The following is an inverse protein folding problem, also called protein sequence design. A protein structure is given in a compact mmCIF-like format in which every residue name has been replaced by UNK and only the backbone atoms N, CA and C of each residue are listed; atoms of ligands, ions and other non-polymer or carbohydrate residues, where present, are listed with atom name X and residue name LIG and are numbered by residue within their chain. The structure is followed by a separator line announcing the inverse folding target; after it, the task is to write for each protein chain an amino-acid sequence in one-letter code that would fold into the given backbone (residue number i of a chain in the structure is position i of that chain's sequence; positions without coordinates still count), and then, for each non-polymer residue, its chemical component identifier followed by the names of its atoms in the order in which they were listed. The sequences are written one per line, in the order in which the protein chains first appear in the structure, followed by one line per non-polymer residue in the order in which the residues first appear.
data_IF_466853328807
#
_entry.id   IF_466853328807
#
_cell.length_a   1.000
_cell.length_b   1.000
_cell.length_c   1.000
_cell.angle_alpha   90.00
_cell.angle_beta   90.00
_cell.angle_gamma   90.00
#
_symmetry.space_group_name_H-M   'P 1'
#
loop_
_entity.id
_entity.type
_entity.pdbx_description
1 polymer ?
#
# COMPACT_ATOMS: atom_id res chain seq x y z
N UNK A 1 48.31 71.11 -136.57
CA UNK A 1 48.64 70.32 -135.38
C UNK A 1 47.73 71.09 -133.83
N UNK A 2 46.59 72.25 -134.03
CA UNK A 2 46.18 72.80 -133.57
C UNK A 2 44.56 71.97 -133.00
N UNK A 3 44.33 71.13 -134.08
CA UNK A 3 43.23 70.23 -133.44
C UNK A 3 42.86 69.08 -132.65
N UNK A 4 44.81 68.74 -132.69
CA UNK A 4 44.95 67.36 -131.06
C UNK A 4 45.21 68.30 -130.58
N UNK A 5 45.78 69.24 -130.02
CA UNK A 5 45.73 70.25 -129.10
C UNK A 5 44.66 70.19 -128.37
N UNK A 6 43.51 71.12 -129.10
CA UNK A 6 42.18 71.18 -128.46
C UNK A 6 41.45 69.99 -127.82
N UNK A 7 41.44 69.05 -128.32
CA UNK A 7 40.96 67.77 -128.21
C UNK A 7 41.38 67.23 -126.87
N UNK A 8 42.94 67.30 -126.83
CA UNK A 8 43.55 66.94 -125.54
C UNK A 8 43.47 67.96 -124.28
N UNK A 9 42.84 69.05 -124.80
CA UNK A 9 42.70 70.20 -123.43
C UNK A 9 41.31 69.94 -123.51
N UNK A 10 39.88 69.55 -123.91
CA UNK A 10 39.23 68.89 -123.47
C UNK A 10 38.76 67.73 -122.39
N UNK A 11 39.62 66.69 -123.19
CA UNK A 11 39.64 65.64 -122.25
C UNK A 11 40.24 65.59 -120.86
N UNK A 12 41.24 66.84 -120.77
CA UNK A 12 41.98 67.01 -119.52
C UNK A 12 40.88 67.73 -118.87
N UNK A 13 40.31 68.89 -118.87
CA UNK A 13 39.36 69.28 -118.38
C UNK A 13 38.53 68.04 -118.33
N UNK A 14 37.74 67.27 -118.73
CA UNK A 14 37.13 66.34 -118.49
C UNK A 14 37.43 65.11 -116.96
N UNK A 15 38.78 65.09 -117.38
CA UNK A 15 39.51 64.46 -116.18
C UNK A 15 39.62 65.08 -115.29
N UNK A 16 39.73 65.89 -115.29
CA UNK A 16 40.08 67.11 -113.93
C UNK A 16 38.46 67.32 -113.46
N UNK A 17 38.00 67.45 -114.18
CA UNK A 17 35.93 67.73 -113.59
C UNK A 17 35.90 65.96 -112.72
N UNK A 18 36.45 65.14 -113.59
CA UNK A 18 36.20 63.70 -112.90
C UNK A 18 36.90 63.42 -111.64
N UNK A 19 38.43 64.03 -111.61
CA UNK A 19 38.92 63.77 -110.56
C UNK A 19 38.46 64.50 -109.22
N UNK A 20 38.04 66.17 -109.80
CA UNK A 20 37.25 66.78 -108.59
C UNK A 20 35.87 66.06 -107.92
N UNK A 21 34.82 65.50 -108.90
CA UNK A 21 33.64 64.86 -108.29
C UNK A 21 34.15 63.31 -107.81
N UNK A 22 35.38 63.10 -107.69
CA UNK A 22 35.52 61.80 -107.14
C UNK A 22 36.40 61.98 -105.95
N UNK A 23 36.67 63.32 -105.67
CA UNK A 23 37.78 63.89 -104.77
C UNK A 23 36.37 64.26 -103.62
N UNK A 24 35.44 65.20 -104.05
CA UNK A 24 34.31 65.43 -103.25
C UNK A 24 33.46 64.11 -102.84
N UNK A 25 33.22 63.29 -103.88
CA UNK A 25 32.73 61.86 -103.16
C UNK A 25 33.48 61.27 -102.05
N UNK A 26 34.75 61.08 -102.43
CA UNK A 26 35.76 60.71 -100.82
C UNK A 26 35.82 61.57 -100.02
N UNK A 27 35.69 62.98 -100.12
CA UNK A 27 34.96 63.72 -98.56
C UNK A 27 33.88 63.39 -97.82
N UNK A 28 32.54 63.21 -98.80
CA UNK A 28 31.44 62.68 -98.08
C UNK A 28 31.48 61.61 -97.92
N UNK A 29 32.37 60.92 -98.40
CA UNK A 29 32.43 59.44 -97.57
C UNK A 29 32.95 59.44 -96.27
N UNK A 30 34.45 60.34 -96.31
CA UNK A 30 34.93 60.09 -95.01
C UNK A 30 34.22 60.67 -93.91
N UNK A 31 33.75 61.63 -94.27
CA UNK A 31 32.50 62.75 -93.36
C UNK A 31 31.20 61.83 -92.95
N UNK A 32 30.60 60.85 -93.91
CA UNK A 32 29.73 60.01 -93.50
C UNK A 32 30.16 58.69 -92.65
N UNK A 33 31.52 58.32 -92.87
CA UNK A 33 32.37 57.44 -92.65
C UNK A 33 32.77 58.08 -90.67
N UNK A 34 32.97 59.32 -90.76
CA UNK A 34 33.22 59.72 -88.94
C UNK A 34 32.03 59.77 -88.44
N UNK A 35 30.63 60.59 -89.11
CA UNK A 35 29.63 60.55 -88.29
C UNK A 35 29.33 59.30 -88.04
N UNK A 36 29.51 58.09 -88.79
CA UNK A 36 28.89 56.37 -88.44
C UNK A 36 29.69 56.16 -87.29
N UNK A 37 31.23 56.23 -87.76
CA UNK A 37 31.96 56.26 -86.10
C UNK A 37 31.45 56.68 -84.66
N UNK A 38 31.21 57.90 -84.87
CA UNK A 38 30.98 59.01 -84.03
C UNK A 38 29.48 58.33 -83.29
N UNK A 39 28.03 57.70 -84.18
CA UNK A 39 27.07 57.52 -83.73
C UNK A 39 27.63 56.05 -82.98
N UNK A 40 28.13 55.24 -83.26
CA UNK A 40 28.54 53.91 -82.85
C UNK A 40 29.32 54.01 -81.44
N UNK A 41 30.17 55.02 -81.60
CA UNK A 41 30.51 55.47 -79.71
C UNK A 41 29.90 56.15 -78.86
N UNK A 42 28.99 56.71 -79.51
CA UNK A 42 27.59 57.33 -78.49
C UNK A 42 26.60 56.27 -78.26
N UNK A 43 25.80 55.23 -78.84
CA UNK A 43 25.41 54.08 -79.17
C UNK A 43 25.82 53.31 -77.96
N UNK A 44 27.54 53.01 -78.13
CA UNK A 44 28.49 51.77 -77.40
C UNK A 44 28.20 52.84 -76.02
N UNK A 45 28.44 53.98 -75.61
CA UNK A 45 28.70 54.87 -74.33
C UNK A 45 27.24 54.14 -74.00
N UNK A 46 25.91 54.97 -74.56
CA UNK A 46 24.73 54.85 -73.83
C UNK A 46 24.17 53.08 -73.23
N UNK A 47 24.78 51.93 -74.10
CA UNK A 47 24.26 51.15 -73.79
C UNK A 47 25.58 50.44 -72.57
N UNK A 48 26.13 50.93 -72.47
CA UNK A 48 27.53 50.66 -71.62
C UNK A 48 26.88 51.19 -70.18
N UNK A 49 26.34 52.62 -69.78
CA UNK A 49 25.65 53.21 -69.32
C UNK A 49 24.21 52.75 -68.57
N UNK A 50 23.49 51.74 -69.52
CA UNK A 50 22.53 51.32 -69.39
C UNK A 50 22.21 49.81 -68.59
N UNK A 51 23.76 49.15 -69.53
CA UNK A 51 24.00 47.65 -68.20
C UNK A 51 24.43 48.22 -67.21
N UNK A 52 25.86 48.82 -67.15
CA UNK A 52 25.94 49.51 -65.72
C UNK A 52 25.11 49.77 -64.78
N UNK A 53 23.89 50.58 -65.26
CA UNK A 53 23.12 50.99 -64.17
C UNK A 53 21.63 49.57 -64.10
N UNK A 54 21.94 48.67 -64.95
CA UNK A 54 21.15 47.65 -65.05
C UNK A 54 21.41 46.75 -63.33
N UNK A 55 23.07 46.88 -63.96
CA UNK A 55 23.97 45.62 -63.09
C UNK A 55 24.17 46.82 -61.49
N UNK A 56 24.05 47.77 -61.17
CA UNK A 56 24.02 48.18 -60.29
C UNK A 56 22.66 48.53 -59.26
N UNK A 57 21.24 48.32 -59.88
CA UNK A 57 20.09 48.10 -59.54
C UNK A 57 20.14 47.01 -59.12
N UNK A 58 20.35 46.33 -59.46
CA UNK A 58 20.60 44.31 -59.43
C UNK A 58 21.24 43.90 -57.78
N UNK A 59 22.57 44.77 -58.28
CA UNK A 59 23.59 44.22 -57.08
C UNK A 59 22.70 45.01 -55.52
N UNK A 60 22.22 46.40 -55.64
CA UNK A 60 21.29 46.89 -54.61
C UNK A 60 20.10 46.20 -54.18
N UNK A 61 19.54 45.60 -54.83
CA UNK A 61 18.04 44.72 -54.53
C UNK A 61 19.22 43.42 -54.00
N UNK A 62 20.17 42.06 -54.14
CA UNK A 62 20.27 41.69 -54.07
C UNK A 62 21.05 41.93 -52.52
N UNK A 63 22.23 42.81 -52.45
CA UNK A 63 22.62 43.45 -51.16
C UNK A 63 21.02 43.59 -50.07
N UNK A 64 19.94 44.10 -50.34
CA UNK A 64 19.00 44.32 -49.46
C UNK A 64 18.62 43.16 -48.98
N UNK A 65 18.07 41.73 -49.76
CA UNK A 65 17.91 40.65 -50.02
C UNK A 65 19.33 39.96 -48.60
N UNK A 66 20.30 40.12 -49.10
CA UNK A 66 21.33 39.63 -48.13
C UNK A 66 21.41 40.13 -46.72
N UNK A 67 21.39 41.43 -46.45
CA UNK A 67 21.01 42.27 -45.53
C UNK A 67 19.94 41.79 -44.70
N UNK A 68 18.81 41.92 -44.92
CA UNK A 68 17.79 41.41 -44.50
C UNK A 68 17.57 39.63 -44.18
N UNK A 69 18.39 38.85 -44.87
CA UNK A 69 18.52 37.57 -44.08
C UNK A 69 19.51 37.32 -43.03
N UNK A 70 20.90 38.24 -43.48
CA UNK A 70 21.92 38.11 -42.00
C UNK A 70 21.14 38.58 -40.92
N UNK A 71 20.38 40.00 -40.80
CA UNK A 71 19.36 40.42 -39.90
C UNK A 71 18.74 39.13 -39.36
N UNK A 72 17.68 38.82 -39.59
CA UNK A 72 17.50 36.89 -39.74
C UNK A 72 17.88 36.20 -39.28
N UNK A 73 19.11 35.99 -39.50
CA UNK A 73 20.19 34.47 -39.10
C UNK A 73 20.52 35.12 -37.43
N UNK A 74 20.76 36.13 -38.01
CA UNK A 74 21.71 36.71 -36.13
C UNK A 74 20.02 37.18 -35.43
N UNK A 75 18.61 37.26 -35.74
CA UNK A 75 17.66 37.27 -34.36
C UNK A 75 17.25 35.85 -33.96
N UNK A 76 17.33 34.78 -35.20
CA UNK A 76 17.74 33.09 -34.57
C UNK A 76 18.20 32.72 -33.69
N UNK A 77 19.82 33.15 -33.75
CA UNK A 77 20.76 33.08 -33.10
C UNK A 77 20.90 33.38 -31.92
N UNK A 78 20.46 34.19 -31.83
CA UNK A 78 20.28 35.22 -30.33
C UNK A 78 18.38 35.09 -29.71
N UNK A 79 18.18 34.08 -30.31
CA UNK A 79 17.20 33.47 -29.59
C UNK A 79 17.22 31.58 -29.56
N UNK A 80 18.25 31.23 -30.26
CA UNK A 80 18.43 30.02 -29.54
C UNK A 80 19.66 29.77 -28.48
N UNK A 81 20.33 31.12 -28.24
CA UNK A 81 21.58 30.93 -27.20
C UNK A 81 20.87 31.47 -25.94
N UNK A 82 19.50 31.96 -26.15
CA UNK A 82 18.49 32.45 -24.87
C UNK A 82 18.33 30.90 -24.42
N UNK A 83 17.36 30.50 -25.41
CA UNK A 83 16.92 29.15 -25.44
C UNK A 83 18.03 27.84 -24.79
N UNK A 84 19.14 28.38 -24.98
CA UNK A 84 20.39 27.26 -24.69
C UNK A 84 20.24 27.64 -23.05
N UNK A 85 20.81 28.93 -22.75
CA UNK A 85 20.55 29.36 -21.64
C UNK A 85 19.86 29.18 -20.51
N UNK A 86 18.44 28.96 -21.30
CA UNK A 86 16.85 28.40 -20.05
C UNK A 86 17.47 26.79 -19.91
N UNK A 87 17.42 26.23 -21.09
CA UNK A 87 17.77 24.93 -21.10
C UNK A 87 18.66 24.56 -20.02
N UNK A 88 19.93 24.86 -19.74
CA UNK A 88 20.58 24.81 -18.91
C UNK A 88 20.68 25.47 -17.09
N UNK A 89 19.72 26.32 -17.02
CA UNK A 89 18.98 26.59 -15.87
C UNK A 89 18.15 25.62 -15.15
N UNK A 90 17.51 25.28 -16.49
CA UNK A 90 15.96 24.14 -15.99
C UNK A 90 16.76 22.47 -15.30
N UNK A 91 17.95 22.24 -16.78
CA UNK A 91 18.63 20.99 -16.45
C UNK A 91 19.30 20.98 -14.80
N UNK A 92 19.90 22.48 -14.72
CA UNK A 92 20.22 22.48 -12.63
C UNK A 92 19.37 22.33 -11.97
N UNK A 93 18.08 22.88 -12.20
CA UNK A 93 17.38 23.19 -11.37
C UNK A 93 16.31 21.73 -11.28
N UNK A 94 16.68 20.75 -11.92
CA UNK A 94 15.71 19.49 -12.28
C UNK A 94 16.83 18.89 -11.80
N UNK A 95 18.20 18.71 -11.85
CA UNK A 95 18.84 18.00 -10.82
C UNK A 95 19.09 18.56 -9.62
N UNK A 96 19.18 19.66 -9.00
CA UNK A 96 18.59 20.10 -7.83
C UNK A 96 17.32 19.18 -6.93
N UNK A 97 15.99 19.26 -7.90
CA UNK A 97 14.71 18.38 -7.37
C UNK A 97 14.99 16.79 -7.26
N UNK A 98 15.73 16.36 -8.33
CA UNK A 98 16.55 15.07 -8.36
C UNK A 98 16.79 14.49 -7.08
N UNK A 99 18.25 15.40 -7.05
CA UNK A 99 18.49 14.81 -5.49
C UNK A 99 17.79 15.20 -4.32
N UNK A 100 16.98 15.92 -4.11
CA UNK A 100 15.98 16.14 -3.44
C UNK A 100 14.79 15.19 -3.36
N UNK A 101 14.75 14.52 -3.96
CA UNK A 101 13.78 12.77 -4.25
C UNK A 101 14.47 12.05 -3.52
N UNK A 102 15.45 11.90 -3.80
CA UNK A 102 16.54 10.62 -3.52
C UNK A 102 16.52 10.74 -1.78
N UNK A 103 17.05 11.76 -1.55
CA UNK A 103 17.11 12.42 -0.38
C UNK A 103 15.84 11.90 0.78
N UNK A 104 14.74 12.68 0.14
CA UNK A 104 13.16 12.22 0.73
C UNK A 104 13.17 10.83 0.56
N UNK A 105 12.79 9.98 -0.03
CA UNK A 105 13.28 8.89 -0.62
C UNK A 105 13.70 7.64 0.28
N UNK A 106 15.24 8.21 0.48
CA UNK A 106 16.17 7.26 1.59
C UNK A 106 15.60 7.57 3.41
N UNK A 107 14.84 8.78 3.45
CA UNK A 107 14.07 9.15 4.99
C UNK A 107 13.12 8.54 4.80
N UNK A 108 12.28 8.31 3.84
CA UNK A 108 10.82 7.34 3.83
C UNK A 108 11.23 6.02 3.97
N UNK A 109 12.08 5.60 3.94
CA UNK A 109 12.57 4.19 3.71
C UNK A 109 13.05 3.84 5.20
N UNK A 110 13.87 4.89 5.78
CA UNK A 110 14.42 4.91 7.15
C UNK A 110 12.94 4.59 8.34
N UNK A 111 12.29 5.61 7.79
CA UNK A 111 10.64 5.22 8.76
C UNK A 111 10.20 4.65 8.89
N UNK A 112 9.87 4.06 7.36
CA UNK A 112 9.28 2.78 7.03
C UNK A 112 9.95 1.42 8.09
N UNK A 113 11.22 1.38 7.82
CA UNK A 113 11.58 0.40 8.76
C UNK A 113 11.77 0.76 10.15
N UNK A 114 11.50 1.70 10.87
CA UNK A 114 11.56 1.89 12.08
C UNK A 114 10.17 1.51 12.57
N UNK A 115 9.17 2.14 11.91
CA UNK A 115 7.58 1.72 12.05
C UNK A 115 7.52 -0.14 11.93
N UNK A 116 8.05 -0.56 11.21
CA UNK A 116 7.90 -2.18 11.20
C UNK A 116 8.37 -3.02 12.18
N UNK A 117 9.91 -2.23 12.64
CA UNK A 117 10.50 -2.67 14.09
C UNK A 117 9.55 -2.33 15.15
N UNK A 118 9.29 -1.58 14.89
CA UNK A 118 7.99 -0.84 16.31
C UNK A 118 6.94 -1.68 15.67
N UNK A 119 6.27 -1.62 15.26
CA UNK A 119 4.43 -2.69 15.28
C UNK A 119 5.55 -4.69 15.23
N UNK A 120 6.82 -5.39 15.30
CA UNK A 120 7.08 -6.20 15.58
C UNK A 120 7.17 -6.22 17.23
N UNK A 121 7.38 -5.18 17.65
CA UNK A 121 7.95 -5.05 19.15
C UNK A 121 6.55 -4.91 19.55
N UNK A 122 5.48 -4.02 19.21
CA UNK A 122 4.20 -4.20 19.38
C UNK A 122 3.67 -5.28 20.07
N UNK A 123 3.74 -6.27 18.71
CA UNK A 123 2.53 -7.24 18.86
C UNK A 123 3.59 -8.42 19.50
N UNK A 124 4.98 -8.34 19.78
CA UNK A 124 5.34 -8.98 21.13
C UNK A 124 5.04 -8.94 21.99
N UNK A 125 4.78 -7.40 22.63
CA UNK A 125 4.95 -7.13 24.06
C UNK A 125 2.94 -7.42 24.02
N UNK A 126 2.33 -7.37 23.26
CA UNK A 126 0.70 -7.85 22.97
C UNK A 126 0.75 -9.36 23.53
N UNK A 127 1.70 -10.28 23.03
CA UNK A 127 1.46 -11.58 23.16
C UNK A 127 1.82 -11.96 24.75
N UNK A 128 3.32 -11.20 25.14
CA UNK A 128 3.61 -11.09 26.25
C UNK A 128 2.35 -10.48 27.55
N UNK A 129 1.63 -9.99 27.03
CA UNK A 129 0.45 -9.16 27.94
C UNK A 129 -0.60 -10.10 28.15
N UNK A 130 -1.00 -10.85 27.14
CA UNK A 130 -2.09 -12.14 27.08
C UNK A 130 -1.02 -13.11 27.52
N UNK A 131 0.06 -13.36 27.89
CA UNK A 131 0.73 -14.70 28.28
C UNK A 131 0.37 -14.51 29.57
N UNK A 132 0.39 -13.01 30.42
CA UNK A 132 0.81 -12.78 31.90
C UNK A 132 -0.68 -12.46 32.44
N UNK A 133 -1.52 -12.27 31.36
CA UNK A 133 -3.06 -12.37 31.87
C UNK A 133 -3.70 -13.68 32.40
N UNK A 134 -3.12 -14.85 31.04
CA UNK A 134 -3.46 -15.86 32.05
C UNK A 134 -3.11 -16.65 33.20
N UNK A 135 -1.44 -16.12 33.04
CA UNK A 135 -0.81 -16.40 34.14
C UNK A 135 -1.59 -16.03 35.54
N UNK A 136 -2.00 -15.13 35.57
CA UNK A 136 -2.59 -14.26 36.38
C UNK A 136 -4.11 -14.91 37.14
N UNK A 137 -4.94 -15.06 35.52
CA UNK A 137 -5.78 -15.58 36.23
C UNK A 137 -5.32 -17.46 36.97
N UNK A 138 -4.45 -18.13 36.53
CA UNK A 138 -4.55 -19.40 37.32
C UNK A 138 -3.48 -19.34 38.57
N UNK A 139 -3.02 -18.33 38.65
CA UNK A 139 -2.51 -18.30 40.03
C UNK A 139 -3.62 -17.83 40.76
N UNK A 140 -4.82 -16.80 40.49
CA UNK A 140 -6.12 -16.56 41.37
C UNK A 140 -7.19 -17.59 41.55
N UNK A 141 -6.91 -18.50 40.96
CA UNK A 141 -8.06 -20.09 40.75
C UNK A 141 -7.23 -20.58 41.67
N UNK A 142 -5.75 -21.00 41.75
CA UNK A 142 -5.10 -21.61 42.71
C UNK A 142 -5.04 -21.20 44.06
N UNK A 143 -5.04 -19.87 44.25
CA UNK A 143 -5.18 -19.13 45.49
C UNK A 143 -6.67 -19.27 45.90
N UNK A 144 -7.39 -19.47 45.53
CA UNK A 144 -9.10 -19.79 45.67
C UNK A 144 -9.58 -20.89 46.21
N UNK A 145 -9.01 -21.99 45.36
CA UNK A 145 -8.79 -23.74 46.09
C UNK A 145 -8.03 -23.67 47.18
N UNK A 146 -6.69 -23.30 47.26
CA UNK A 146 -5.74 -22.87 48.81
C UNK A 146 -6.79 -22.32 49.82
N UNK A 147 -7.65 -21.16 49.73
CA UNK A 147 -8.30 -20.45 50.66
C UNK A 147 -9.46 -21.58 51.62
N UNK A 148 -9.73 -22.10 50.12
CA UNK A 148 -11.19 -23.09 50.94
C UNK A 148 -11.18 -24.33 51.27
N UNK A 149 -9.95 -24.78 50.31
CA UNK A 149 -9.25 -26.14 51.14
C UNK A 149 -8.31 -25.45 52.76
N UNK A 150 -7.60 -24.33 52.93
CA UNK A 150 -7.74 -24.23 54.69
C UNK A 150 -8.53 -24.06 55.61
N UNK A 151 -9.95 -23.14 54.27
CA UNK A 151 -10.73 -23.15 55.68
C UNK A 151 -11.57 -24.20 55.73
N UNK A 152 -11.70 -25.28 55.46
CA UNK A 152 -12.36 -26.54 55.00
C UNK A 152 -11.30 -27.34 56.39
N UNK A 153 -10.10 -27.26 56.15
CA UNK A 153 -8.80 -27.70 57.60
C UNK A 153 -9.39 -27.40 58.41
N UNK A 154 -9.65 -26.12 58.62
CA UNK A 154 -10.04 -25.42 60.14
C UNK A 154 -10.93 -25.67 60.81
N UNK A 155 -12.31 -25.77 59.94
CA UNK A 155 -13.20 -26.36 60.22
C UNK A 155 -13.05 -28.33 60.48
N UNK A 156 -12.80 -28.49 60.11
CA UNK A 156 -12.06 -29.89 60.76
C UNK A 156 -11.57 -30.30 61.56
N UNK A 157 -10.35 -29.20 62.06
CA UNK A 157 -9.47 -29.32 63.31
C UNK A 157 -10.18 -28.91 64.43
N UNK A 158 -11.55 -27.73 64.49
CA UNK A 158 -12.11 -26.89 65.25
C UNK A 158 -13.28 -28.38 65.76
N UNK A 159 -14.05 -29.05 64.73
CA UNK A 159 -14.35 -30.06 65.12
C UNK A 159 -14.07 -31.00 65.55
N UNK A 160 -13.09 -31.61 65.46
CA UNK A 160 -11.84 -32.53 66.11
C UNK A 160 -11.28 -32.33 68.01
N UNK A 161 -11.25 -31.02 67.71
CA UNK A 161 -10.64 -30.39 69.06
C UNK A 161 -12.14 -30.17 70.33
N UNK A 162 -13.30 -29.90 69.62
CA UNK A 162 -14.22 -30.07 70.19
C UNK A 162 -14.32 -31.44 70.87
N UNK A 163 -14.79 -32.46 69.90
CA UNK A 163 -14.51 -33.36 70.65
C UNK A 163 -13.67 -34.16 71.51
N UNK A 164 -12.78 -33.62 71.01
CA UNK A 164 -11.25 -34.09 72.22
C UNK A 164 -11.69 -33.86 73.32
N UNK A 165 -12.01 -32.35 73.32
CA UNK A 165 -12.10 -31.51 74.90
C UNK A 165 -13.53 -32.50 75.22
N UNK A 166 -14.14 -32.83 74.72
CA UNK A 166 -15.67 -33.31 75.27
C UNK A 166 -15.11 -34.79 76.15
N UNK A 167 -14.04 -35.55 75.24
CA UNK A 167 -13.78 -37.00 75.37
C UNK A 167 -12.47 -36.53 76.91
N UNK A 168 -12.00 -35.34 76.62
CA UNK A 168 -11.18 -35.20 78.07
C UNK A 168 -12.20 -34.94 79.20
N UNK A 169 -13.08 -34.35 78.67
CA UNK A 169 -13.93 -33.92 80.13
C UNK A 169 -14.67 -35.09 81.11
N UNK A 170 -15.02 -36.01 79.58
CA UNK A 170 -15.39 -37.91 79.70
C UNK A 170 -14.16 -38.02 80.65
N UNK A 171 -12.75 -38.39 80.54
CA UNK A 171 -11.93 -39.17 81.29
C UNK A 171 -11.43 -38.34 82.49
N UNK A 172 -11.67 -37.07 82.53
CA UNK A 172 -11.13 -36.48 83.54
C UNK A 172 -12.58 -36.73 84.95
N UNK A 173 -13.99 -36.99 84.49
CA UNK A 173 -14.95 -37.72 85.47
C UNK A 173 -14.67 -38.81 85.66
N UNK A 174 -14.19 -39.65 84.93
CA UNK A 174 -13.69 -41.02 85.24
C UNK A 174 -12.66 -41.32 86.29
N UNK A 175 -11.37 -40.37 85.64
CA UNK A 175 -9.85 -40.05 86.20
C UNK A 175 -10.35 -39.84 88.16
N UNK A 176 -11.33 -38.78 88.27
CA UNK A 176 -11.99 -38.70 89.97
C UNK A 176 -12.44 -39.80 90.54
N UNK A 177 -13.08 -40.21 89.83
CA UNK A 177 -14.48 -41.95 90.04
C UNK A 177 -12.99 -42.62 90.65
N UNK A 178 -12.11 -43.04 89.64
CA UNK A 178 -11.19 -43.86 89.75
C UNK A 178 -10.76 -43.46 91.17
N UNK A 179 -9.57 -42.64 91.16
CA UNK A 179 -9.07 -41.78 92.52
C UNK A 179 -9.94 -41.84 94.33
N UNK A 180 -11.59 -41.63 93.71
CA UNK A 180 -12.95 -41.97 94.76
C UNK A 180 -12.09 -43.29 94.72
N UNK A 181 -12.27 -44.40 93.88
CA UNK A 181 -11.84 -45.82 94.80
C UNK A 181 -11.04 -46.20 94.84
N UNK A 182 -9.94 -45.68 94.17
CA UNK A 182 -8.21 -45.42 94.81
C UNK A 182 -8.45 -45.24 96.63
N UNK A 183 -8.94 -44.09 97.05
CA UNK A 183 -9.17 -44.00 98.58
C UNK A 183 -9.99 -44.98 99.01
N UNK A 184 -11.16 -45.72 98.35
CA UNK A 184 -11.90 -46.19 99.04
C UNK A 184 -11.15 -47.51 99.79
N UNK A 185 -10.22 -48.58 98.43
CA UNK A 185 -9.83 -49.05 98.52
C UNK A 185 -7.99 -49.27 99.48
N UNK A 186 -7.84 -48.46 99.71
CA UNK A 186 -6.54 -47.56 100.59
C UNK A 186 -7.50 -48.00 101.62
N UNK A 187 -8.67 -46.91 102.37
CA UNK A 187 -9.13 -47.33 103.81
C UNK A 187 -9.44 -48.85 104.21
N UNK A 188 -9.95 -49.25 102.99
CA UNK A 188 -10.41 -50.92 102.98
C UNK A 188 -8.94 -51.78 102.95
N UNK A 189 -7.67 -51.18 103.15
CA UNK A 189 -6.42 -51.92 103.03
C UNK A 189 -5.48 -51.35 103.76
N UNK A 190 -5.90 -50.45 104.38
CA UNK A 190 -5.18 -49.78 105.50
C UNK A 190 -4.71 -51.16 107.06
N UNK A 191 -4.89 -51.50 106.89
CA UNK A 191 -3.83 -52.28 107.83
C UNK A 191 -2.96 -53.45 107.44
N UNK A 192 -1.65 -53.22 107.31
CA UNK A 192 -0.53 -54.06 107.26
C UNK A 192 0.41 -54.08 106.40
N UNK A 193 1.19 -53.29 106.20
CA UNK A 193 2.73 -53.92 106.05
C UNK A 193 3.83 -53.90 104.48
N UNK A 194 4.74 -53.20 104.86
CA UNK A 194 5.50 -52.55 103.79
C UNK A 194 6.20 -53.74 102.38
N UNK A 195 7.00 -52.23 101.51
CA UNK A 195 7.79 -52.90 100.23
C UNK A 195 8.95 -53.78 100.58
N UNK A 196 8.99 -54.90 100.07
CA UNK A 196 9.43 -55.55 99.18
C UNK A 196 9.46 -56.67 98.37
N UNK A 197 10.42 -56.04 96.91
CA UNK A 197 10.11 -57.36 95.84
C UNK A 197 10.04 -59.07 96.24
N UNK A 198 9.46 -59.28 95.30
CA UNK A 198 10.07 -60.75 94.84
C UNK A 198 9.02 -61.00 93.19
N UNK A 199 10.08 -62.02 92.37
CA UNK A 199 9.86 -62.35 91.15
C UNK A 199 8.78 -63.40 91.46
N UNK A 200 8.23 -63.96 90.25
CA UNK A 200 8.02 -65.23 89.73
C UNK A 200 7.01 -65.52 89.33
N UNK A 201 6.35 -65.54 88.01
CA UNK A 201 5.73 -66.66 88.09
C UNK A 201 4.13 -67.15 88.01
N UNK A 202 3.37 -67.21 87.54
CA UNK A 202 1.58 -68.09 87.71
C UNK A 202 0.89 -67.75 86.63
N UNK A 203 1.18 -68.03 85.38
CA UNK A 203 0.50 -68.72 84.15
C UNK A 203 -0.90 -68.78 84.47
N UNK A 204 -2.05 -68.98 83.92
CA UNK A 204 -3.68 -68.96 84.66
C UNK A 204 -4.30 -67.72 84.95
N UNK A 205 -3.73 -66.32 84.95
CA UNK A 205 -4.66 -64.92 84.99
C UNK A 205 -4.91 -64.47 83.74
N UNK A 206 -4.45 -64.60 82.75
CA UNK A 206 -4.57 -64.13 81.58
C UNK A 206 -6.23 -63.51 81.04
N UNK A 207 -7.22 -64.97 81.35
CA UNK A 207 -8.20 -65.03 80.38
C UNK A 207 -9.95 -63.73 81.25
N UNK A 208 -9.61 -63.83 82.47
CA UNK A 208 -10.46 -63.04 83.35
C UNK A 208 -10.15 -61.50 83.15
N UNK A 209 -9.18 -61.23 82.82
CA UNK A 209 -8.90 -59.72 82.42
C UNK A 209 -9.01 -59.37 81.00
N UNK A 210 -9.00 -60.43 80.08
CA UNK A 210 -9.12 -59.80 78.73
C UNK A 210 -10.67 -60.17 78.03
N UNK A 211 -11.70 -60.86 79.05
CA UNK A 211 -12.67 -61.15 79.10
C UNK A 211 -13.52 -59.64 79.33
N UNK A 212 -12.94 -59.00 80.63
CA UNK A 212 -13.74 -57.37 80.50
C UNK A 212 -13.23 -56.44 79.83
N UNK A 213 -11.80 -56.46 79.43
CA UNK A 213 -11.05 -55.11 78.44
C UNK A 213 -11.75 -55.80 77.36
N UNK A 214 -11.85 -57.19 76.66
CA UNK A 214 -12.35 -57.11 74.94
C UNK A 214 -14.45 -56.54 75.34
N UNK A 215 -14.59 -56.95 76.46
CA UNK A 215 -16.75 -56.43 76.63
C UNK A 215 -16.42 -55.00 76.72
N UNK A 216 -14.99 -54.24 77.58
CA UNK A 216 -15.24 -52.72 77.42
C UNK A 216 -14.42 -52.37 75.72
N UNK A 217 -13.75 -52.67 75.38
CA UNK A 217 -13.31 -52.51 73.71
C UNK A 217 -14.13 -52.58 73.23
N UNK A 218 -15.36 -53.44 73.18
CA UNK A 218 -16.83 -53.90 72.05
C UNK A 218 -17.58 -52.74 72.64
N UNK A 219 -17.87 -52.51 74.08
CA UNK A 219 -18.55 -51.32 74.40
C UNK A 219 -17.88 -50.04 73.58
N UNK A 220 -17.23 -49.91 73.80
CA UNK A 220 -16.55 -48.67 73.40
C UNK A 220 -16.70 -48.51 71.44
N UNK A 221 -16.28 -49.16 71.22
CA UNK A 221 -16.30 -49.57 69.51
C UNK A 221 -17.99 -48.96 69.03
N UNK A 222 -19.05 -49.27 70.00
CA UNK A 222 -20.43 -49.45 70.12
C UNK A 222 -21.01 -47.90 69.95
N UNK A 223 -19.93 -47.08 70.73
CA UNK A 223 -19.96 -45.51 71.20
C UNK A 223 -19.50 -45.02 69.83
N UNK A 224 -18.60 -45.25 69.75
CA UNK A 224 -17.99 -44.75 68.51
C UNK A 224 -18.83 -45.06 66.93
N UNK A 225 -19.71 -45.97 66.91
CA UNK A 225 -19.91 -46.48 65.51
C UNK A 225 -21.48 -45.75 65.61
N UNK A 226 -21.97 -45.74 66.52
CA UNK A 226 -23.32 -44.94 66.79
C UNK A 226 -23.15 -43.50 66.39
N UNK A 227 -22.20 -42.76 66.63
CA UNK A 227 -22.14 -41.40 66.50
C UNK A 227 -21.73 -40.72 65.10
N UNK A 228 -20.93 -42.02 64.33
CA UNK A 228 -20.32 -41.81 62.78
C UNK A 228 -21.09 -41.86 62.11
N UNK A 229 -22.40 -42.57 62.55
CA UNK A 229 -23.30 -43.49 61.04
C UNK A 229 -24.16 -42.00 60.65
N UNK A 230 -24.33 -40.90 61.48
CA UNK A 230 -24.98 -39.59 61.05
C UNK A 230 -24.87 -38.59 59.91
N UNK A 231 -23.66 -38.32 60.08
CA UNK A 231 -22.71 -37.41 59.25
C UNK A 231 -22.25 -37.58 57.97
N UNK A 232 -21.35 -38.56 58.07
CA UNK A 232 -20.86 -38.97 56.75
C UNK A 232 -21.47 -39.78 55.78
N UNK A 233 -22.55 -39.96 55.58
CA UNK A 233 -23.06 -40.59 54.03
C UNK A 233 -23.94 -39.56 53.41
N UNK A 234 -23.95 -38.72 53.50
CA UNK A 234 -25.03 -37.90 52.30
C UNK A 234 -24.42 -36.38 51.87
N UNK A 235 -22.61 -36.58 51.85
CA UNK A 235 -22.51 -35.78 50.92
C UNK A 235 -21.17 -35.66 49.88
N UNK A 236 -20.97 -36.87 50.10
CA UNK A 236 -19.86 -37.53 48.84
C UNK A 236 -20.09 -38.23 47.86
N UNK A 237 -21.09 -38.32 47.80
CA UNK A 237 -22.16 -38.72 46.32
C UNK A 237 -22.12 -37.95 45.53
N UNK A 238 -22.50 -36.57 45.92
CA UNK A 238 -23.08 -35.61 45.08
C UNK A 238 -21.57 -34.88 44.48
N UNK A 239 -20.32 -34.75 45.36
CA UNK A 239 -19.36 -34.29 44.73
C UNK A 239 -18.68 -35.42 43.76
N UNK A 240 -18.49 -36.22 43.57
CA UNK A 240 -18.40 -37.57 43.07
C UNK A 240 -18.83 -37.05 41.11
N UNK A 241 -19.96 -36.94 41.51
CA UNK A 241 -20.94 -36.67 40.13
C UNK A 241 -19.98 -35.25 39.77
N UNK A 242 -20.02 -34.45 40.24
CA UNK A 242 -19.34 -32.73 39.96
C UNK A 242 -18.15 -33.13 39.31
N UNK A 243 -17.28 -34.13 39.80
CA UNK A 243 -16.09 -34.42 39.08
C UNK A 243 -16.29 -34.88 37.62
N UNK A 244 -17.31 -35.85 37.91
CA UNK A 244 -17.38 -36.67 36.47
C UNK A 244 -18.39 -35.41 35.27
N UNK A 245 -19.01 -35.05 35.60
CA UNK A 245 -19.39 -34.00 34.92
C UNK A 245 -18.15 -32.39 34.34
N UNK A 246 -17.42 -32.45 35.10
CA UNK A 246 -16.15 -31.22 34.84
C UNK A 246 -15.56 -32.27 33.65
N UNK A 247 -14.78 -33.42 33.95
CA UNK A 247 -14.42 -34.62 33.26
C UNK A 247 -15.38 -34.64 32.08
N UNK A 248 -16.31 -34.49 32.18
CA UNK A 248 -17.25 -34.66 30.49
C UNK A 248 -17.14 -33.10 29.70
N UNK A 249 -16.93 -31.86 30.52
CA UNK A 249 -16.92 -30.92 30.22
C UNK A 249 -15.15 -30.60 29.39
N UNK A 250 -14.76 -31.34 29.93
CA UNK A 250 -12.90 -31.63 29.29
C UNK A 250 -13.20 -31.94 28.30
N UNK A 251 -13.57 -33.13 28.00
CA UNK A 251 -13.56 -34.16 27.03
C UNK A 251 -14.25 -33.66 25.79
N UNK A 252 -15.54 -32.77 26.02
CA UNK A 252 -16.03 -32.50 25.33
C UNK A 252 -15.97 -31.14 24.28
N UNK A 253 -14.22 -30.00 24.81
CA UNK A 253 -13.65 -28.97 24.70
C UNK A 253 -12.35 -30.00 23.75
N UNK A 254 -12.17 -31.15 23.94
CA UNK A 254 -10.71 -31.48 22.97
C UNK A 254 -11.40 -32.50 21.65
N UNK A 255 -13.25 -32.21 21.51
CA UNK A 255 -13.52 -33.12 20.25
C UNK A 255 -14.48 -32.27 19.94
N UNK A 256 -14.12 -30.56 19.62
CA UNK A 256 -14.63 -29.75 18.76
C UNK A 256 -13.97 -29.69 17.61
N UNK A 257 -13.85 -29.86 16.38
CA UNK A 257 -13.08 -29.73 15.25
C UNK A 257 -12.49 -28.28 15.40
N UNK A 258 -11.61 -27.82 15.10
CA UNK A 258 -11.26 -26.86 14.87
C UNK A 258 -10.82 -27.33 13.44
N UNK A 259 -11.35 -26.17 12.42
CA UNK A 259 -12.03 -26.23 10.75
C UNK A 259 -11.19 -27.05 10.22
N UNK A 260 -11.36 -28.06 9.31
CA UNK A 260 -10.97 -28.27 8.02
C UNK A 260 -10.77 -27.60 7.32
N UNK A 261 -9.42 -27.04 6.92
CA UNK A 261 -9.15 -26.76 5.69
C UNK A 261 -8.25 -27.84 4.69
N UNK A 262 -8.91 -28.31 3.25
CA UNK A 262 -7.81 -29.27 3.02
C UNK A 262 -6.92 -29.38 2.45
N UNK A 263 -6.32 -30.42 2.70
CA UNK A 263 -5.03 -30.78 2.40
C UNK A 263 -4.80 -31.48 1.09
N UNK A 264 -4.33 -30.89 -0.14
CA UNK A 264 -4.43 -31.66 -1.20
C UNK A 264 -3.08 -31.63 -1.44
N UNK A 265 -2.61 -33.48 -1.36
CA UNK A 265 -1.75 -33.73 -1.65
C UNK A 265 -1.32 -33.13 -3.06
N UNK A 266 -0.01 -32.90 -3.37
CA UNK A 266 1.17 -33.42 -4.91
C UNK A 266 0.41 -33.45 -6.54
N UNK A 267 0.82 -32.62 -7.07
CA UNK A 267 1.41 -33.02 -7.77
C UNK A 267 2.52 -32.49 -8.75
N UNK A 268 4.03 -32.91 -8.91
CA UNK A 268 4.81 -32.51 -9.90
C UNK A 268 5.63 -31.54 -9.32
N UNK A 269 7.15 -31.85 -9.24
CA UNK A 269 8.18 -31.48 -9.79
C UNK A 269 8.25 -30.80 -10.87
N UNK A 270 8.88 -29.39 -10.49
CA UNK A 270 10.17 -28.98 -11.09
C UNK A 270 10.50 -27.51 -10.53
N UNK A 271 11.89 -27.73 -10.69
CA UNK A 271 12.78 -26.87 -10.01
C UNK A 271 12.68 -25.22 -9.87
N UNK A 272 11.85 -24.20 -8.42
CA UNK A 272 12.31 -23.11 -8.60
C UNK A 272 13.12 -22.66 -9.92
N UNK A 273 12.88 -21.40 -10.65
CA UNK A 273 13.77 -20.22 -11.22
C UNK A 273 13.17 -19.34 -10.90
N UNK A 274 13.51 -17.65 -10.16
CA UNK A 274 12.71 -16.76 -9.98
C UNK A 274 13.06 -15.68 -10.95
N UNK A 275 11.88 -15.06 -11.48
CA UNK A 275 11.48 -13.69 -11.97
C UNK A 275 10.03 -13.60 -12.29
N UNK A 276 9.95 -12.46 -11.84
CA UNK A 276 8.44 -11.70 -11.92
C UNK A 276 6.76 -11.85 -12.69
N UNK A 277 6.55 -11.17 -11.41
CA UNK A 277 4.77 -11.10 -11.81
C UNK A 277 4.58 -10.52 -12.96
N UNK A 278 5.27 -9.70 -13.73
CA UNK A 278 5.20 -8.79 -15.13
C UNK A 278 5.24 -9.86 -16.11
N UNK A 279 4.77 -11.17 -16.25
CA UNK A 279 5.01 -12.19 -17.03
C UNK A 279 3.39 -12.70 -17.65
N UNK A 280 2.26 -11.81 -16.70
CA UNK A 280 1.01 -12.68 -16.58
C UNK A 280 0.08 -12.60 -17.73
N UNK A 281 0.11 -10.96 -17.69
CA UNK A 281 -0.48 -9.97 -19.12
C UNK A 281 -0.03 -10.01 -20.32
N UNK A 282 1.45 -10.07 -20.23
CA UNK A 282 2.01 -10.58 -21.73
C UNK A 282 1.16 -11.89 -22.07
N UNK A 283 1.73 -13.02 -21.46
CA UNK A 283 1.17 -13.99 -21.54
C UNK A 283 0.22 -14.14 -22.14
N UNK A 284 -1.49 -13.49 -21.55
CA UNK A 284 -3.11 -13.27 -22.02
C UNK A 284 -2.90 -12.49 -23.38
N UNK A 285 -2.07 -11.21 -23.25
CA UNK A 285 -1.95 -10.50 -24.74
C UNK A 285 -1.85 -11.54 -25.63
N UNK A 286 -0.37 -12.38 -25.76
CA UNK A 286 0.07 -13.08 -26.76
C UNK A 286 -0.87 -13.83 -27.11
N UNK A 287 -1.69 -14.66 -26.29
CA UNK A 287 -2.98 -15.53 -26.60
C UNK A 287 -3.92 -15.25 -27.02
N UNK A 288 -4.25 -13.84 -26.60
CA UNK A 288 -5.40 -13.01 -27.48
C UNK A 288 -5.14 -12.32 -29.00
N UNK A 289 -3.71 -11.89 -28.94
CA UNK A 289 -3.59 -12.04 -30.48
C UNK A 289 -3.35 -13.04 -31.44
N UNK A 290 -2.84 -14.30 -30.75
CA UNK A 290 -2.85 -15.85 -31.55
C UNK A 290 -4.77 -16.22 -32.04
N UNK A 291 -5.50 -15.70 -31.33
CA UNK A 291 -6.38 -16.14 -31.25
C UNK A 291 -6.97 -15.21 -31.98
N UNK A 292 -7.15 -13.82 -32.29
CA UNK A 292 -7.51 -12.90 -33.04
C UNK A 292 -6.75 -13.00 -34.89
N UNK A 293 -5.19 -13.43 -35.24
CA UNK A 293 -4.73 -13.68 -35.98
C UNK A 293 -4.93 -15.05 -37.19
N UNK A 294 -5.67 -16.01 -35.93
CA UNK A 294 -6.65 -17.11 -36.27
C UNK A 294 -7.83 -16.78 -36.76
N UNK A 295 -8.53 -15.99 -36.22
CA UNK A 295 -9.87 -15.72 -36.39
C UNK A 295 -10.29 -14.86 -37.86
N UNK A 296 -9.38 -13.69 -37.61
CA UNK A 296 -9.32 -12.43 -39.03
C UNK A 296 -8.89 -13.31 -40.05
N UNK A 297 -7.64 -14.37 -40.20
CA UNK A 297 -7.22 -14.89 -41.47
C UNK A 297 -6.07 -14.13 -41.99
N UNK A 298 -5.83 -12.91 -40.94
CA UNK A 298 -4.42 -11.67 -41.30
C UNK A 298 -3.21 -12.42 -40.52
N UNK A 299 -2.18 -12.23 -40.83
CA UNK A 299 -0.65 -11.91 -40.12
C UNK A 299 -0.33 -11.95 -38.93
N UNK A 300 -0.03 -12.38 -37.79
CA UNK A 300 0.19 -11.63 -36.58
C UNK A 300 1.12 -10.57 -36.67
N UNK A 301 1.85 -10.51 -37.56
CA UNK A 301 2.72 -9.33 -37.46
C UNK A 301 2.18 -7.94 -38.37
N UNK A 302 1.08 -8.29 -39.16
CA UNK A 302 0.22 -7.54 -39.34
C UNK A 302 -0.97 -6.75 -38.51
N UNK A 303 -1.20 -7.65 -37.90
CA UNK A 303 -2.16 -6.96 -36.50
C UNK A 303 -1.19 -6.28 -35.95
N UNK A 304 0.10 -6.40 -35.46
CA UNK A 304 0.91 -5.78 -34.70
C UNK A 304 1.73 -4.85 -35.36
N UNK A 305 1.49 -4.56 -36.81
CA UNK A 305 1.60 -3.52 -37.46
C UNK A 305 1.10 -2.51 -37.43
N UNK A 306 -0.57 -2.76 -37.65
CA UNK A 306 -1.48 -1.82 -37.30
C UNK A 306 -1.97 -1.58 -35.46
N UNK A 307 -1.29 -2.23 -34.77
CA UNK A 307 -1.47 -1.61 -33.55
C UNK A 307 -0.40 -0.72 -33.00
N UNK A 308 0.61 -1.06 -33.56
CA UNK A 308 1.52 -0.39 -33.66
C UNK A 308 1.39 1.64 -33.93
N UNK A 309 1.07 1.52 -35.35
CA UNK A 309 0.58 2.59 -36.20
C UNK A 309 -0.64 2.91 -34.84
N UNK A 310 -1.59 2.14 -34.44
CA UNK A 310 -2.50 3.24 -33.95
C UNK A 310 -2.21 3.77 -32.84
N UNK A 311 -0.75 2.68 -31.74
CA UNK A 311 -0.57 3.52 -30.63
C UNK A 311 0.52 4.51 -30.96
N UNK A 312 0.92 4.43 -32.38
CA UNK A 312 2.06 5.68 -32.59
C UNK A 312 0.99 7.24 -33.28
N UNK A 313 -0.46 6.57 -33.85
CA UNK A 313 -1.13 7.86 -33.89
C UNK A 313 -1.77 8.52 -32.92
N UNK A 314 -1.53 7.62 -31.27
CA UNK A 314 -1.46 7.99 -29.70
C UNK A 314 -0.07 8.48 -29.41
N UNK A 315 0.79 9.74 -29.92
CA UNK A 315 1.77 10.24 -29.22
C UNK A 315 2.36 10.12 -27.97
N UNK A 316 2.89 8.96 -27.47
CA UNK A 316 3.34 9.02 -26.24
C UNK A 316 4.50 9.74 -25.28
N UNK A 317 5.33 10.47 -26.56
CA UNK A 317 6.65 10.86 -26.48
C UNK A 317 6.37 12.86 -26.89
N UNK A 318 5.51 13.27 -26.18
CA UNK A 318 5.94 14.86 -26.02
C UNK A 318 4.93 15.30 -24.92
N UNK A 319 4.33 14.38 -23.45
CA UNK A 319 3.99 15.19 -22.89
C UNK A 319 4.49 14.87 -21.33
N UNK A 320 6.23 13.95 -21.28
CA UNK A 320 6.76 14.83 -20.15
C UNK A 320 7.24 16.05 -20.18
N UNK A 321 7.69 16.72 -18.76
CA UNK A 321 8.12 17.87 -18.49
C UNK A 321 7.11 19.18 -19.19
N UNK A 322 5.45 19.01 -18.75
CA UNK A 322 5.66 20.38 -17.07
C UNK A 322 4.40 19.68 -16.73
N UNK A 323 4.70 19.74 -15.16
CA UNK A 323 3.03 19.54 -14.37
C UNK A 323 2.19 20.69 -14.35
N UNK A 324 1.42 20.66 -15.83
CA UNK A 324 0.02 20.82 -15.75
C UNK A 324 -0.55 20.25 -16.87
N UNK A 325 -1.96 19.84 -16.31
CA UNK A 325 -2.63 18.93 -16.98
C UNK A 325 -3.58 19.71 -18.17
N UNK A 326 -3.31 19.42 -18.75
CA UNK A 326 -3.50 20.33 -20.35
C UNK A 326 -4.51 19.30 -20.99
N UNK A 327 -5.26 18.84 -19.93
CA UNK A 327 -6.83 18.58 -20.77
C UNK A 327 -7.74 19.31 -21.05
N UNK A 328 -7.53 20.30 -21.90
CA UNK A 328 -8.43 21.18 -22.43
C UNK A 328 -8.48 21.20 -24.31
N UNK A 329 -9.10 20.02 -24.16
CA UNK A 329 -9.33 20.03 -25.84
C UNK A 329 -10.29 18.27 -25.88
N UNK A 330 -11.35 18.59 -25.27
CA UNK A 330 -12.93 18.09 -25.98
C UNK A 330 -14.02 18.72 -25.28
N UNK A 331 -15.10 18.68 -26.13
CA UNK A 331 -16.22 19.92 -26.15
C UNK A 331 -16.86 19.96 -24.81
N UNK A 332 -16.70 20.94 -24.42
CA UNK A 332 -18.24 21.50 -23.29
C UNK A 332 -18.04 22.58 -22.58
N UNK A 333 -18.70 23.50 -23.01
CA UNK A 333 -18.70 25.09 -22.46
C UNK A 333 -19.48 25.12 -21.00
N UNK A 334 -18.54 24.73 -19.91
CA UNK A 334 -18.13 24.72 -18.60
C UNK A 334 -16.86 24.76 -17.72
N UNK A 335 -16.18 25.68 -17.79
CA UNK A 335 -14.84 25.40 -17.48
C UNK A 335 -14.94 25.78 -15.70
N UNK A 336 -15.24 24.24 -15.06
CA UNK A 336 -14.86 24.05 -13.72
C UNK A 336 -13.59 25.09 -13.33
N UNK A 337 -13.35 25.86 -12.16
CA UNK A 337 -12.48 26.48 -11.65
C UNK A 337 -11.60 25.10 -11.13
N UNK A 338 -10.50 25.48 -11.40
CA UNK A 338 -8.71 24.59 -11.20
C UNK A 338 -9.38 24.08 -9.67
N UNK A 339 -9.60 24.43 -9.27
CA UNK A 339 -9.33 24.06 -7.36
C UNK A 339 -11.02 22.94 -7.11
N UNK A 340 -11.55 23.55 -7.86
CA UNK A 340 -12.81 22.28 -7.41
C UNK A 340 -12.49 21.36 -8.58
N UNK A 341 -11.72 21.21 -9.50
CA UNK A 341 -11.13 19.99 -10.28
C UNK A 341 -10.14 19.32 -9.24
N UNK A 342 -9.42 19.78 -8.85
CA UNK A 342 -8.27 19.67 -7.75
C UNK A 342 -8.88 18.78 -6.36
N UNK A 343 -10.18 19.29 -5.98
CA UNK A 343 -10.80 18.43 -4.67
C UNK A 343 -11.11 17.55 -4.99
N UNK A 344 -11.79 17.36 -6.78
CA UNK A 344 -12.59 16.07 -6.76
C UNK A 344 -11.70 15.24 -7.34
N UNK A 345 -10.70 15.47 -7.53
CA UNK A 345 -9.79 14.62 -8.30
C UNK A 345 -8.93 13.81 -6.35
N UNK A 346 -8.42 14.84 -5.84
CA UNK A 346 -8.46 14.85 -4.07
C UNK A 346 -9.58 13.16 -3.44
N UNK A 347 -10.50 14.03 -3.63
CA UNK A 347 -11.73 13.16 -3.06
C UNK A 347 -11.63 11.63 -4.09
N UNK A 348 -11.76 11.45 -5.53
CA UNK A 348 -11.37 10.31 -5.97
C UNK A 348 -9.84 9.39 -5.23
N UNK A 349 -9.09 10.28 -5.26
CA UNK A 349 -7.71 9.26 -4.28
C UNK A 349 -8.36 8.83 -3.37
N UNK A 350 -8.70 9.83 -2.12
CA UNK A 350 -9.02 8.90 -1.19
C UNK A 350 -10.06 7.91 -0.99
N UNK A 351 -11.12 8.38 -2.01
CA UNK A 351 -12.62 7.08 -2.22
C UNK A 351 -11.67 5.51 -2.78
N UNK A 352 -10.28 5.66 -3.23
CA UNK A 352 -9.44 4.87 -3.91
C UNK A 352 -9.03 3.98 -2.67
N UNK A 353 -8.13 4.74 -1.97
CA UNK A 353 -7.34 4.33 -0.36
C UNK A 353 -8.79 3.60 0.27
N UNK A 354 -9.88 3.64 0.42
CA UNK A 354 -10.77 2.74 0.97
C UNK A 354 -10.48 1.38 0.65
N UNK A 355 -10.19 0.94 -0.55
CA UNK A 355 -9.99 -0.35 -1.05
C UNK A 355 -11.07 -1.42 0.10
N UNK A 356 -12.41 -1.59 -0.26
CA UNK A 356 -12.72 -2.19 0.34
C UNK A 356 -13.09 -4.33 0.04
N UNK A 357 -11.72 -4.89 -0.43
CA UNK A 357 -11.34 -6.06 -0.85
C UNK A 357 -11.55 -6.72 0.84
N UNK A 358 -10.79 -6.13 1.88
CA UNK A 358 -10.44 -6.97 3.03
C UNK A 358 -11.37 -7.24 3.75
N UNK A 359 -12.65 -7.10 3.89
CA UNK A 359 -13.47 -7.06 4.45
C UNK A 359 -14.38 -8.69 4.91
N UNK A 360 -14.08 -9.82 4.10
CA UNK A 360 -14.47 -10.79 4.01
C UNK A 360 -14.41 -12.23 5.05
N UNK A 361 -12.91 -11.56 5.78
CA UNK A 361 -12.77 -12.81 6.83
C UNK A 361 -12.07 -12.39 8.14
N UNK A 362 -12.64 -11.25 8.68
CA UNK A 362 -12.27 -10.74 10.65
C UNK A 362 -13.93 -10.88 10.74
N UNK A 363 -13.54 -11.76 11.38
CA UNK A 363 -14.84 -12.00 12.52
C UNK A 363 -15.34 -10.91 13.51
N UNK A 364 -14.24 -10.30 13.46
CA UNK A 364 -14.42 -8.94 14.65
C UNK A 364 -15.13 -7.95 14.49
N UNK A 365 -16.56 -8.30 14.74
CA UNK A 365 -17.41 -6.77 14.65
C UNK A 365 -17.14 -5.95 15.74
N UNK A 366 -16.18 -4.56 15.16
CA UNK A 366 -15.81 -4.01 15.84
C UNK A 366 -17.17 -3.09 16.05
N UNK A 367 -18.03 -3.17 16.98
CA UNK A 367 -19.70 -2.43 17.61
C UNK A 367 -19.28 -1.12 17.28
N UNK A 368 -19.31 -0.44 15.87
CA UNK A 368 -20.08 0.72 15.98
C UNK A 368 -20.82 1.11 14.53
N UNK A 369 -20.41 0.20 13.66
CA UNK A 369 -21.14 0.48 12.78
C UNK A 369 -22.26 -0.59 12.12
N UNK A 370 -23.72 -0.83 11.73
CA UNK A 370 -24.67 -1.53 11.66
C UNK A 370 -24.77 -1.64 10.05
N UNK A 371 -24.17 -1.66 9.01
CA UNK A 371 -24.41 -1.65 7.90
C UNK A 371 -23.26 -2.57 6.77
N UNK A 372 -23.88 -3.40 6.11
CA UNK A 372 -23.55 -4.25 5.81
C UNK A 372 -22.44 -3.64 4.22
N UNK A 373 -21.17 -4.61 4.40
CA UNK A 373 -20.17 -4.21 3.70
C UNK A 373 -20.35 -3.51 2.12
N UNK A 374 -22.10 -4.77 1.39
CA UNK A 374 -22.01 -4.31 0.26
C UNK A 374 -22.77 -2.91 0.01
N UNK A 375 -23.72 -2.48 1.34
CA UNK A 375 -24.45 -1.40 1.11
C UNK A 375 -23.81 0.09 0.87
N UNK A 376 -22.69 0.07 1.83
CA UNK A 376 -21.58 1.07 1.84
C UNK A 376 -21.01 1.36 0.37
N UNK A 377 -20.30 -0.14 -0.23
CA UNK A 377 -19.34 0.04 -1.26
C UNK A 377 -20.40 0.57 -2.46
N UNK A 378 -21.63 -0.15 -2.11
CA UNK A 378 -22.42 0.32 -3.76
C UNK A 378 -22.37 2.24 -3.68
N UNK A 379 -22.67 2.72 -2.43
CA UNK A 379 -22.68 4.03 -2.07
C UNK A 379 -21.41 4.68 -2.48
N UNK A 380 -19.91 4.46 -2.13
CA UNK A 380 -18.61 4.35 -2.55
C UNK A 380 -18.86 4.81 -3.70
N UNK A 381 -19.33 3.68 -4.38
CA UNK A 381 -18.97 3.62 -6.44
C UNK A 381 -20.08 4.20 -6.83
N UNK A 382 -21.10 4.74 -6.58
CA UNK A 382 -21.95 5.45 -6.74
C UNK A 382 -21.45 7.32 -6.89
N UNK A 383 -20.58 6.97 -5.59
CA UNK A 383 -20.25 8.69 -5.29
C UNK A 383 -18.83 8.84 -6.55
N UNK A 384 -18.04 7.76 -6.57
CA UNK A 384 -17.00 7.64 -7.50
C UNK A 384 -17.40 8.06 -9.27
N UNK A 385 -18.52 7.25 -9.30
CA UNK A 385 -19.57 7.84 -10.19
C UNK A 385 -20.00 8.96 -10.85
N UNK A 386 -20.06 9.47 -9.83
CA UNK A 386 -20.95 11.16 -9.94
C UNK A 386 -19.35 12.09 -9.77
N UNK A 387 -18.72 11.70 -9.18
CA UNK A 387 -17.50 12.39 -9.14
C UNK A 387 -16.59 12.38 -10.98
N UNK A 388 -17.13 11.25 -11.52
CA UNK A 388 -16.45 11.09 -13.02
C UNK A 388 -17.70 11.52 -13.94
N UNK A 389 -18.85 11.56 -13.72
CA UNK A 389 -19.73 12.19 -14.21
C UNK A 389 -19.75 14.10 -14.35
N UNK A 390 -19.14 14.42 -13.06
CA UNK A 390 -18.76 15.96 -12.94
C UNK A 390 -17.88 16.48 -14.20
N UNK A 391 -16.92 15.41 -13.36
CA UNK A 391 -15.10 15.63 -14.44
C UNK A 391 -15.64 15.78 -15.92
N UNK A 392 -16.48 14.84 -16.32
CA UNK A 392 -16.79 14.31 -17.99
C UNK A 392 -17.80 15.31 -18.79
N UNK A 393 -18.47 16.26 -17.50
CA UNK A 393 -19.09 17.33 -17.90
C UNK A 393 -20.72 16.71 -18.20
N UNK A 394 -21.10 15.28 -17.95
CA UNK A 394 -22.16 15.15 -18.35
C UNK A 394 -23.35 15.24 -17.12
N UNK A 395 -22.78 15.73 -16.26
CA UNK A 395 -23.99 16.09 -14.78
C UNK A 395 -23.46 17.69 -14.38
N UNK A 396 -24.10 18.23 -14.25
CA UNK A 396 -23.82 20.07 -13.44
C UNK A 396 -23.77 20.25 -12.26
N UNK A 397 -23.04 20.83 -11.99
CA UNK A 397 -22.40 20.92 -10.41
C UNK A 397 -23.71 21.28 -9.41
N UNK A 398 -24.68 21.42 -9.53
CA UNK A 398 -26.10 21.72 -8.98
C UNK A 398 -26.36 20.28 -8.57
N UNK A 399 -26.41 19.68 -9.73
CA UNK A 399 -27.13 17.75 -9.53
C UNK A 399 -25.74 17.11 -8.83
N UNK A 400 -24.41 17.62 -8.85
CA UNK A 400 -23.95 17.04 -8.12
C UNK A 400 -23.52 17.46 -6.53
N UNK A 401 -23.82 18.41 -6.58
CA UNK A 401 -23.88 18.82 -5.10
C UNK A 401 -24.96 18.14 -4.05
N UNK A 402 -26.61 18.08 -5.09
CA UNK A 402 -27.69 17.63 -4.53
C UNK A 402 -27.10 15.75 -4.26
N UNK A 403 -26.51 15.19 -5.07
CA UNK A 403 -26.49 14.13 -4.91
C UNK A 403 -25.05 13.55 -4.22
N UNK A 404 -24.37 14.53 -3.72
CA UNK A 404 -23.03 14.43 -3.05
C UNK A 404 -23.94 14.63 -1.08
N UNK A 405 -24.80 15.93 -1.47
CA UNK A 405 -25.66 16.02 -0.20
C UNK A 405 -26.12 14.56 0.13
N UNK A 406 -27.31 13.97 -0.52
CA UNK A 406 -27.86 12.87 -0.74
C UNK A 406 -26.78 11.64 -0.08
N UNK A 407 -25.66 11.36 -0.47
CA UNK A 407 -25.40 10.32 0.38
C UNK A 407 -24.20 10.76 1.18
N UNK A 408 -24.11 12.32 1.62
CA UNK A 408 -23.48 12.31 3.17
C UNK A 408 -24.73 12.22 4.23
N UNK A 409 -26.16 12.48 3.59
CA UNK A 409 -27.32 12.27 4.30
C UNK A 409 -27.26 10.96 4.87
N UNK A 410 -27.44 9.86 3.34
CA UNK A 410 -27.30 8.65 3.67
C UNK A 410 -26.54 7.89 5.16
N UNK A 411 -25.24 8.41 4.67
CA UNK A 411 -23.83 8.13 5.69
C UNK A 411 -23.98 8.58 6.88
N UNK A 412 -24.39 9.90 7.14
CA UNK A 412 -24.44 10.64 8.53
C UNK A 412 -25.89 9.86 9.19
N UNK A 413 -26.72 9.11 8.55
CA UNK A 413 -28.18 8.35 9.49
C UNK A 413 -27.88 7.00 9.28
N UNK A 414 -26.72 6.34 8.55
CA UNK A 414 -26.67 4.83 8.61
C UNK A 414 -25.42 4.48 8.82
N UNK A 415 -24.14 5.41 9.48
CA UNK A 415 -22.80 5.49 10.01
C UNK A 415 -22.88 5.60 11.32
N UNK A 416 -23.43 7.18 11.61
CA UNK A 416 -23.02 7.83 12.65
C UNK A 416 -24.60 7.57 13.38
#
# INVERSE_FOLDING_TARGET
RSEKEISLQRDLDRVLQQKAASEERIQHLDAALKECMQQLRSVRKEQEMRVHGAVVRTSEEFEKIRVAWEEKLAATSSKLSKLDSEKTQLVKTLSGKEKLIDDLTRQRDLIHGDFDALKLRLESFEKQNDSLKYEVLVLEKELDIRSKDSAFNFQIADIAQKQCQETTKKVAKLEMECQRLRIILGKKFSKQIPATSLTASSDDKANRSESWASALLSELEHFKNEKQSGMLSHRNTDLIDDFSEMEKLASSYADRPIGSFPDFSNNENTPSDGSSNESGWLRNLLKMLVHYSHVAKRSPYEVLEDLKVALEKDDPVNSFVHGERSWCKMKGDRKFNPDVYASILKILELLEGINIESCKDSGYVVRMFQWKSEELSLILHQLVETCNALLTGTVGLEHFTQQVASYLEWIMNHCF
#
